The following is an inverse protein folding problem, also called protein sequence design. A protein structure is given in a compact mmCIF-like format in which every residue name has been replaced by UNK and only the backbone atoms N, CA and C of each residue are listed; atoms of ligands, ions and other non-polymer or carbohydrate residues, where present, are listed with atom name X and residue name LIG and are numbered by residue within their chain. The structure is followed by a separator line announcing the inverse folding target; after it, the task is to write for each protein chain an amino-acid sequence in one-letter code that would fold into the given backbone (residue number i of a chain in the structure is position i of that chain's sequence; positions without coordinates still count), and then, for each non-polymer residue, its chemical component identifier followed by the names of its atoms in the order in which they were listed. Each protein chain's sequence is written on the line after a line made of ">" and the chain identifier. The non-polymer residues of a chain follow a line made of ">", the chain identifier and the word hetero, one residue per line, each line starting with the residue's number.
data_IF_257758307750
#
_entry.id   IF_257758307750
#
_cell.length_a   1.000
_cell.length_b   1.000
_cell.length_c   1.000
_cell.angle_alpha   90.00
_cell.angle_beta   90.00
_cell.angle_gamma   90.00
#
_symmetry.space_group_name_H-M   'P 1'
#
loop_
_entity.id
_entity.type
_entity.pdbx_description
1 polymer ?
#
# COMPACT_ATOMS: atom_id res chain seq x y z
N UNK A 1 20.86 -38.53 -39.20
CA UNK A 1 21.52 -36.78 -38.40
C UNK A 1 20.45 -35.76 -39.43
N UNK A 2 19.24 -35.66 -39.25
CA UNK A 2 18.36 -34.53 -39.38
C UNK A 2 18.06 -33.99 -38.63
N UNK A 3 18.10 -32.20 -38.35
CA UNK A 3 17.86 -31.50 -37.04
C UNK A 3 16.41 -30.97 -37.28
N UNK A 4 16.21 -31.47 -35.65
CA UNK A 4 14.76 -31.04 -34.99
C UNK A 4 14.88 -29.22 -35.22
N UNK A 5 14.38 -29.02 -35.38
CA UNK A 5 14.33 -27.52 -35.61
C UNK A 5 13.59 -26.75 -36.21
N UNK A 6 11.83 -26.92 -36.11
CA UNK A 6 10.68 -26.59 -36.08
C UNK A 6 9.88 -26.29 -35.04
N UNK A 7 9.40 -26.33 -34.11
CA UNK A 7 9.01 -26.05 -32.72
C UNK A 7 8.82 -24.64 -32.39
N UNK A 8 7.97 -23.64 -32.71
CA UNK A 8 7.21 -22.94 -32.23
C UNK A 8 7.49 -21.34 -32.30
N UNK A 9 7.79 -20.84 -33.58
CA UNK A 9 7.97 -19.24 -33.67
C UNK A 9 6.59 -18.48 -33.78
N UNK A 10 5.76 -19.39 -34.43
CA UNK A 10 4.84 -18.67 -34.40
C UNK A 10 3.18 -17.86 -33.06
N UNK A 11 3.60 -18.79 -32.04
CA UNK A 11 2.85 -18.20 -30.96
C UNK A 11 3.66 -17.13 -30.28
N UNK A 12 4.52 -16.53 -30.38
CA UNK A 12 5.86 -15.48 -29.14
C UNK A 12 5.16 -14.02 -30.00
N UNK A 13 4.82 -13.69 -30.89
CA UNK A 13 4.10 -12.36 -31.02
C UNK A 13 3.00 -12.23 -30.21
N UNK A 14 1.91 -13.00 -30.39
CA UNK A 14 0.08 -12.80 -30.03
C UNK A 14 0.51 -12.84 -28.62
N UNK A 15 1.27 -13.81 -27.89
CA UNK A 15 1.38 -14.03 -26.07
C UNK A 15 1.97 -12.23 -25.86
N UNK A 16 3.12 -12.05 -26.09
CA UNK A 16 3.91 -10.55 -25.60
C UNK A 16 3.30 -9.46 -26.09
N UNK A 17 1.73 -9.39 -27.08
CA UNK A 17 0.92 -8.07 -26.90
C UNK A 17 -0.29 -8.34 -26.01
N UNK A 18 -0.72 -9.76 -25.49
CA UNK A 18 -1.80 -9.83 -24.72
C UNK A 18 -0.87 -9.46 -23.39
N UNK A 19 0.52 -9.52 -23.21
CA UNK A 19 0.96 -9.52 -21.80
C UNK A 19 1.33 -8.05 -21.77
N UNK A 20 1.62 -7.42 -22.83
CA UNK A 20 1.63 -5.90 -23.12
C UNK A 20 0.45 -4.91 -21.97
N UNK A 21 -0.46 -5.60 -23.08
CA UNK A 21 -1.96 -5.33 -22.69
C UNK A 21 -2.36 -5.57 -21.38
N UNK A 22 -2.33 -6.51 -20.90
CA UNK A 22 -2.76 -6.55 -19.20
C UNK A 22 -1.75 -6.11 -18.31
N UNK A 23 -0.55 -5.59 -18.55
CA UNK A 23 0.46 -5.07 -17.85
C UNK A 23 0.28 -3.56 -17.89
N UNK A 24 -0.37 -3.19 -19.08
CA UNK A 24 -0.58 -1.67 -19.58
C UNK A 24 -2.16 -1.05 -18.26
N UNK A 25 -3.01 -2.50 -18.49
CA UNK A 25 -4.46 -2.22 -17.61
C UNK A 25 -3.94 -2.24 -16.15
N UNK A 26 -3.09 -2.65 -15.80
CA UNK A 26 -2.65 -2.96 -14.61
C UNK A 26 -2.21 -1.73 -13.76
N UNK A 27 -1.15 -1.11 -14.69
CA UNK A 27 -0.54 0.10 -14.17
C UNK A 27 -1.30 1.45 -14.13
N UNK A 28 -2.37 1.56 -15.45
CA UNK A 28 -3.80 2.08 -15.50
C UNK A 28 -4.60 2.41 -14.54
N UNK A 29 -4.76 1.42 -13.54
CA UNK A 29 -5.31 1.19 -12.77
C UNK A 29 -4.68 1.37 -11.26
N UNK A 30 -3.42 1.36 -11.05
CA UNK A 30 -2.73 1.58 -10.15
C UNK A 30 -2.41 3.21 -10.14
N UNK A 31 -1.82 3.65 -11.22
CA UNK A 31 -2.19 5.42 -11.15
C UNK A 31 -3.68 6.03 -11.13
N UNK A 32 -4.48 5.36 -11.57
CA UNK A 32 -6.15 5.84 -11.02
C UNK A 32 -6.64 5.82 -9.61
N UNK A 33 -5.66 4.65 -9.03
CA UNK A 33 -5.99 4.57 -7.67
C UNK A 33 -5.70 5.47 -7.13
N UNK A 34 -3.94 5.48 -7.15
CA UNK A 34 -3.40 6.63 -6.18
C UNK A 34 -3.73 7.80 -6.83
N UNK A 35 -3.93 8.25 -8.01
CA UNK A 35 -5.07 9.74 -8.25
C UNK A 35 -6.46 9.57 -7.67
N UNK A 36 -6.80 8.84 -7.07
CA UNK A 36 -8.61 8.98 -6.65
C UNK A 36 -8.09 9.17 -4.94
N UNK A 37 -6.60 8.27 -4.74
CA UNK A 37 -6.29 8.94 -2.97
C UNK A 37 -5.57 9.86 -3.05
N UNK A 38 -5.23 10.33 -3.90
CA UNK A 38 -4.42 12.01 -3.77
C UNK A 38 -5.41 12.81 -3.92
N UNK A 39 -6.43 12.77 -4.53
CA UNK A 39 -8.01 13.78 -4.92
C UNK A 39 -8.67 13.89 -3.80
N UNK A 40 -8.76 12.50 -2.69
CA UNK A 40 -9.61 12.19 -1.50
C UNK A 40 -9.15 13.08 -0.28
N UNK A 41 -7.34 12.63 -0.28
CA UNK A 41 -6.60 13.73 0.35
C UNK A 41 -6.38 15.02 0.14
N UNK A 42 -6.48 15.71 -1.45
CA UNK A 42 -6.45 16.82 -1.14
C UNK A 42 -8.22 17.71 -1.10
N UNK A 43 -9.44 16.68 -1.53
CA UNK A 43 -10.30 17.60 -0.42
C UNK A 43 -10.25 17.64 0.88
N UNK A 44 -9.44 16.90 1.66
CA UNK A 44 -9.39 17.34 3.18
C UNK A 44 -8.98 19.11 3.57
N UNK A 45 -8.05 19.10 2.18
CA UNK A 45 -7.86 20.92 2.15
C UNK A 45 -9.15 21.48 2.48
N UNK A 46 -10.40 20.99 2.16
CA UNK A 46 -11.12 22.07 1.70
C UNK A 46 -12.65 21.42 2.63
N UNK A 47 -12.53 20.23 3.04
CA UNK A 47 -13.81 19.19 4.01
C UNK A 47 -12.85 19.19 5.10
N UNK A 48 -13.78 19.49 6.15
CA UNK A 48 -13.36 19.46 7.68
C UNK A 48 -12.71 18.30 8.14
N UNK A 49 -11.49 18.20 8.70
CA UNK A 49 -10.57 17.42 9.01
C UNK A 49 -11.39 15.94 9.46
N UNK A 50 -12.49 15.75 10.44
CA UNK A 50 -12.87 14.98 10.30
C UNK A 50 -13.66 13.81 9.45
N UNK A 51 -14.62 14.77 8.00
CA UNK A 51 -14.92 14.41 7.53
C UNK A 51 -13.56 13.43 5.90
N UNK A 52 -12.85 14.51 6.13
CA UNK A 52 -11.28 13.78 5.18
C UNK A 52 -10.89 12.65 5.57
N UNK A 53 -10.51 12.24 6.93
CA UNK A 53 -10.05 10.91 7.62
C UNK A 53 -11.48 9.86 7.80
N UNK A 54 -12.58 9.99 7.80
CA UNK A 54 -13.10 9.52 7.14
C UNK A 54 -13.74 8.91 5.75
N UNK A 55 -13.34 9.92 4.85
CA UNK A 55 -12.78 9.39 3.18
C UNK A 55 -12.05 8.38 3.49
N UNK A 56 -10.88 8.95 4.12
CA UNK A 56 -9.48 8.18 3.98
C UNK A 56 -9.49 6.47 4.12
N UNK A 57 -10.37 6.18 5.64
CA UNK A 57 -10.57 5.51 6.00
C UNK A 57 -11.41 4.03 5.18
N UNK A 58 -12.39 4.77 4.74
CA UNK A 58 -13.47 4.25 3.21
C UNK A 58 -12.74 3.86 2.56
N UNK A 59 -11.75 4.78 1.89
CA UNK A 59 -10.72 4.09 0.68
C UNK A 59 -10.05 3.00 1.25
N UNK A 60 -9.64 2.93 2.06
CA UNK A 60 -8.45 2.21 2.90
C UNK A 60 -9.18 0.50 2.97
N UNK A 61 -10.66 0.58 3.45
CA UNK A 61 -11.23 -0.62 3.54
C UNK A 61 -11.68 -0.89 2.23
N UNK A 62 -12.35 -0.09 1.65
CA UNK A 62 -12.92 -0.47 0.00
C UNK A 62 -11.50 -0.99 -1.09
N UNK A 63 -10.22 -0.40 -0.88
CA UNK A 63 -9.20 -1.35 -1.50
C UNK A 63 -8.81 -2.48 -0.56
N UNK A 64 -9.16 -2.61 0.72
CA UNK A 64 -8.89 -4.18 1.50
C UNK A 64 -9.80 -5.33 0.33
N UNK A 65 -11.50 -4.75 0.88
CA UNK A 65 -12.13 -5.75 0.11
C UNK A 65 -11.76 -5.76 -1.16
N UNK A 66 -11.45 -4.97 -2.15
CA UNK A 66 -10.70 -5.20 -3.24
C UNK A 66 -10.19 -6.30 -3.44
N UNK A 67 -8.72 -6.12 -3.10
CA UNK A 67 -7.61 -6.94 -3.24
C UNK A 67 -7.82 -8.76 -2.39
N UNK A 68 -8.96 -8.56 -1.39
CA UNK A 68 -9.01 -9.65 -0.42
C UNK A 68 -9.94 -10.81 -1.70
N UNK A 69 -11.49 -10.07 -2.50
CA UNK A 69 -11.64 -10.46 -3.66
C UNK A 69 -10.94 -11.22 -4.71
N UNK A 70 -10.13 -10.40 -5.18
CA UNK A 70 -9.15 -10.98 -6.28
C UNK A 70 -7.95 -11.16 -6.45
N UNK A 71 -7.32 -11.16 -5.10
CA UNK A 71 -5.68 -12.09 -4.40
C UNK A 71 -6.06 -13.41 -5.32
N UNK A 72 -4.96 -13.65 -6.51
CA UNK A 72 -5.16 -14.73 -6.36
C UNK A 72 -3.92 -16.13 -6.07
N UNK A 73 -3.39 -15.43 -4.88
CA UNK A 73 -2.76 -16.83 -4.97
C UNK A 73 -2.93 -17.24 -3.33
N UNK A 74 -4.25 -17.35 -2.73
CA UNK A 74 -4.92 -18.16 -1.64
C UNK A 74 -4.37 -19.30 -1.35
N UNK A 75 -3.41 -19.79 -0.22
CA UNK A 75 -3.26 -20.89 -0.29
C UNK A 75 -3.96 -21.20 0.76
N UNK A 76 -4.64 -20.75 1.72
CA UNK A 76 -5.58 -20.75 2.59
C UNK A 76 -6.42 -19.87 3.00
N UNK A 77 -7.54 -20.02 3.13
CA UNK A 77 -8.79 -19.09 3.91
C UNK A 77 -8.33 -18.49 5.23
N UNK A 78 -7.86 -19.47 5.88
CA UNK A 78 -7.50 -18.94 7.39
C UNK A 78 -6.28 -17.71 7.65
N UNK A 79 -5.31 -18.03 6.71
CA UNK A 79 -3.98 -16.83 6.17
C UNK A 79 -4.62 -15.77 5.36
N UNK A 80 -5.74 -15.99 4.76
CA UNK A 80 -6.52 -14.40 4.43
C UNK A 80 -7.76 -13.52 5.72
N UNK A 81 -8.25 -14.67 6.23
CA UNK A 81 -8.69 -14.08 7.35
C UNK A 81 -7.84 -13.37 8.78
N UNK A 82 -6.81 -14.34 8.65
CA UNK A 82 -5.80 -13.40 9.66
C UNK A 82 -5.61 -12.05 9.03
N UNK A 83 -4.72 -12.09 7.92
CA UNK A 83 -4.31 -11.00 7.63
C UNK A 83 -5.42 -9.63 7.34
N UNK A 84 -6.90 -10.09 6.78
CA UNK A 84 -8.07 -9.19 6.99
C UNK A 84 -8.28 -8.37 8.53
N UNK A 85 -7.90 -9.67 9.12
CA UNK A 85 -8.20 -9.23 10.91
C UNK A 85 -7.07 -7.90 11.16
N UNK A 86 -6.07 -8.37 11.26
CA UNK A 86 -4.80 -7.78 11.02
C UNK A 86 -4.90 -5.79 10.29
N UNK A 87 -4.98 -6.52 9.14
CA UNK A 87 -5.65 -5.28 8.86
C UNK A 87 -6.68 -4.03 9.20
N UNK A 88 -7.72 -4.76 9.61
CA UNK A 88 -8.97 -4.11 10.14
C UNK A 88 -8.67 -3.20 11.25
N UNK A 89 -7.93 -3.93 12.12
CA UNK A 89 -7.34 -3.52 13.50
C UNK A 89 -6.73 -2.09 13.13
N UNK A 90 -5.34 -2.70 12.12
CA UNK A 90 -4.90 -1.49 11.81
C UNK A 90 -5.52 0.11 11.66
N UNK A 91 -6.19 -0.09 10.62
CA UNK A 91 -7.11 0.90 9.84
C UNK A 91 -8.04 1.69 11.29
N UNK A 92 -8.33 0.86 11.78
CA UNK A 92 -9.28 1.54 12.95
C UNK A 92 -8.29 2.03 14.36
N UNK A 93 -7.50 1.32 14.50
CA UNK A 93 -6.07 1.84 15.08
C UNK A 93 -6.06 3.28 14.84
N UNK A 94 -5.37 3.30 13.88
CA UNK A 94 -4.88 4.45 13.05
C UNK A 94 -5.56 5.35 13.01
N UNK A 95 -7.39 5.47 12.67
CA UNK A 95 -8.13 5.93 12.43
C UNK A 95 -8.58 6.48 14.33
N UNK A 96 -8.62 5.85 14.57
CA UNK A 96 -8.86 6.26 16.11
C UNK A 96 -7.74 7.67 17.08
N UNK A 97 -6.20 7.04 16.68
CA UNK A 97 -5.24 7.24 17.71
C UNK A 97 -5.20 8.63 16.47
N UNK A 98 -5.37 9.31 14.96
CA UNK A 98 -5.54 10.43 14.51
C UNK A 98 -6.81 11.58 15.18
N UNK A 99 -8.00 10.72 15.39
CA UNK A 99 -9.32 11.23 15.88
C UNK A 99 -9.04 11.66 17.28
N UNK A 100 -8.16 11.29 18.04
CA UNK A 100 -7.41 11.66 19.25
C UNK A 100 -6.96 13.05 19.22
N UNK A 101 -6.13 13.00 18.40
CA UNK A 101 -5.03 13.96 18.45
C UNK A 101 -5.42 15.47 17.26
N UNK A 102 -6.89 15.16 16.93
CA UNK A 102 -7.28 16.14 15.89
C UNK A 102 -7.85 17.36 16.98
N UNK A 103 -8.77 17.65 17.73
CA UNK A 103 -8.68 18.48 19.06
C UNK A 103 -7.17 19.50 18.97
N UNK A 104 -6.38 18.93 19.60
CA UNK A 104 -5.25 19.38 19.93
C UNK A 104 -4.64 20.36 18.50
N UNK A 105 -4.97 19.42 17.82
CA UNK A 105 -4.15 20.25 15.92
C UNK A 105 -5.42 21.02 15.27
N UNK A 106 -6.66 21.34 16.13
CA UNK A 106 -8.00 22.19 15.59
C UNK A 106 -7.42 23.70 16.87
N UNK A 107 -7.40 23.11 18.05
CA UNK A 107 -6.77 24.26 18.63
C UNK A 107 -5.80 25.41 18.73
N UNK A 108 -5.02 24.39 18.04
CA UNK A 108 -4.12 25.34 17.88
C UNK A 108 -3.80 26.36 16.16
N UNK A 109 -4.77 25.32 15.06
CA UNK A 109 -5.17 26.11 14.27
C UNK A 109 -5.87 27.12 14.86
N UNK A 110 -6.99 27.66 15.36
CA UNK A 110 -7.75 28.42 15.86
C UNK A 110 -7.09 29.53 17.01
N UNK A 111 -6.01 29.48 17.34
CA UNK A 111 -5.21 30.32 18.34
C UNK A 111 -4.78 31.73 17.28
N UNK A 112 -4.30 31.68 15.80
CA UNK A 112 -4.04 32.11 14.89
C UNK A 112 -2.58 32.59 15.55
N UNK A 113 -1.60 31.40 16.28
CA UNK A 113 -0.50 31.43 16.27
C UNK A 113 0.32 31.15 15.07
N UNK A 114 0.95 32.10 14.35
CA UNK A 114 0.90 31.77 12.75
C UNK A 114 1.48 30.46 12.87
N UNK A 115 0.67 30.22 11.87
CA UNK A 115 1.05 28.26 11.65
C UNK A 115 2.52 27.75 11.70
N UNK A 116 3.64 28.80 10.91
CA UNK A 116 4.77 28.72 11.29
C UNK A 116 5.51 28.30 13.29
N UNK A 117 5.15 28.52 13.94
CA UNK A 117 5.50 28.86 15.15
C UNK A 117 4.62 27.91 16.35
N UNK A 118 3.46 27.18 16.09
CA UNK A 118 2.82 26.61 16.73
C UNK A 118 2.86 25.02 15.93
N UNK A 119 3.22 25.12 14.30
CA UNK A 119 3.94 23.88 13.41
C UNK A 119 6.02 23.54 13.77
N UNK A 120 6.14 24.72 14.60
CA UNK A 120 7.46 24.28 14.75
C UNK A 120 7.61 23.51 16.40
N UNK A 121 6.61 24.08 17.19
CA UNK A 121 6.93 23.69 18.42
C UNK A 121 6.04 22.82 19.14
N UNK A 122 5.13 22.27 18.26
CA UNK A 122 4.08 21.47 19.39
C UNK A 122 3.66 20.09 17.71
N UNK A 123 3.46 20.95 16.68
CA UNK A 123 3.19 19.52 16.09
C UNK A 123 4.28 18.84 15.67
N UNK A 124 5.61 18.70 15.51
CA UNK A 124 6.10 17.91 15.37
C UNK A 124 6.37 16.87 16.16
N UNK A 125 6.60 17.27 17.71
CA UNK A 125 6.19 16.27 19.11
C UNK A 125 5.31 15.54 18.88
N UNK A 126 3.60 16.22 18.40
CA UNK A 126 2.65 14.86 18.72
C UNK A 126 2.73 14.31 17.49
N UNK A 127 2.96 14.92 16.15
CA UNK A 127 2.93 13.79 15.12
C UNK A 127 4.00 12.95 15.42
N UNK A 128 4.83 13.08 16.07
CA UNK A 128 5.88 12.20 16.46
C UNK A 128 5.52 11.17 17.50
N UNK A 129 4.59 11.30 18.34
CA UNK A 129 3.64 10.33 18.95
C UNK A 129 2.98 9.82 18.09
N UNK A 130 2.37 10.29 17.38
CA UNK A 130 1.95 9.33 16.45
C UNK A 130 2.47 8.15 15.44
N UNK A 131 3.51 8.59 15.01
CA UNK A 131 4.02 7.60 13.95
C UNK A 131 4.64 6.97 14.82
N UNK A 132 5.34 7.19 15.98
CA UNK A 132 6.19 6.25 16.44
C UNK A 132 4.85 5.25 16.77
N UNK A 133 4.25 5.29 17.20
CA UNK A 133 3.01 3.89 17.80
C UNK A 133 2.21 3.66 16.82
N UNK A 134 2.32 4.17 15.65
CA UNK A 134 1.53 3.56 13.92
C UNK A 134 3.04 2.41 13.63
N UNK A 135 4.21 2.66 14.00
CA UNK A 135 5.28 2.11 13.15
C UNK A 135 5.40 0.76 14.45
N UNK A 136 5.59 1.07 15.52
CA UNK A 136 5.43 0.12 16.35
C UNK A 136 4.39 -1.02 16.42
N UNK A 137 3.26 -0.27 16.37
CA UNK A 137 1.89 -1.07 15.94
C UNK A 137 1.88 -2.24 15.14
N UNK A 138 2.70 -1.80 13.53
CA UNK A 138 2.50 -2.31 12.63
C UNK A 138 4.13 -3.22 12.68
N UNK A 139 5.07 -3.40 13.08
CA UNK A 139 6.11 -3.80 13.64
C UNK A 139 5.40 -4.89 14.32
N UNK A 140 4.81 -4.65 15.56
CA UNK A 140 4.42 -5.52 16.49
C UNK A 140 3.17 -6.56 15.45
N UNK A 141 2.01 -6.38 14.68
CA UNK A 141 1.19 -7.26 13.55
C UNK A 141 2.18 -8.10 12.78
N UNK A 142 3.30 -7.09 12.23
CA UNK A 142 4.29 -8.18 11.10
C UNK A 142 4.63 -8.87 12.15
N UNK A 143 5.25 -9.04 12.99
CA UNK A 143 5.77 -10.10 14.70
C UNK A 143 4.56 -11.34 14.47
N UNK A 144 3.61 -10.51 14.52
CA UNK A 144 2.23 -11.86 15.07
C UNK A 144 2.54 -12.10 13.64
N UNK A 145 2.11 -12.09 12.34
CA UNK A 145 1.76 -12.84 11.01
C UNK A 145 2.68 -13.78 11.25
N UNK A 146 4.07 -13.12 11.31
CA UNK A 146 5.30 -14.71 11.10
C UNK A 146 5.25 -15.46 11.76
N UNK A 147 4.92 -15.12 13.05
CA UNK A 147 4.61 -16.21 14.21
C UNK A 147 3.41 -17.19 13.84
N UNK A 148 2.54 -16.24 13.31
CA UNK A 148 1.13 -17.59 13.22
C UNK A 148 1.26 -18.51 11.88
N UNK A 149 1.80 -17.49 10.62
CA UNK A 149 2.53 -18.31 9.65
C UNK A 149 3.53 -19.83 10.20
N UNK A 150 4.34 -19.64 10.78
CA UNK A 150 5.38 -20.45 11.24
C UNK A 150 4.35 -21.36 12.10
N UNK A 151 3.50 -21.39 12.99
CA UNK A 151 2.44 -21.87 13.59
C UNK A 151 1.38 -22.95 13.04
N UNK A 152 0.83 -22.21 12.06
CA UNK A 152 -0.12 -23.67 11.28
C UNK A 152 1.01 -24.11 10.36
N UNK A 153 2.26 -23.62 9.97
CA UNK A 153 2.79 -24.45 9.17
C UNK A 153 3.34 -26.02 9.80
N UNK A 154 3.78 -25.57 11.23
CA UNK A 154 4.03 -26.56 12.69
C UNK A 154 3.17 -27.80 12.87
N UNK A 155 1.87 -27.32 12.73
CA UNK A 155 0.44 -27.80 12.85
C UNK A 155 0.15 -28.64 11.61
N UNK A 156 0.58 -28.47 10.39
CA UNK A 156 0.47 -29.10 9.09
C UNK A 156 1.21 -30.73 8.95
N UNK A 157 0.65 -31.91 8.51
CA UNK A 157 0.97 -32.75 8.50
C UNK A 157 2.31 -33.45 7.73
N UNK A 158 1.56 -32.90 6.25
CA UNK A 158 2.54 -33.03 4.99
C UNK A 158 3.60 -31.46 4.96
N UNK A 159 4.84 -32.00 4.94
CA UNK A 159 5.91 -30.19 4.60
C UNK A 159 6.16 -30.62 2.66
N UNK A 160 5.25 -30.24 1.68
CA UNK A 160 5.84 -29.93 0.62
C UNK A 160 5.05 -28.34 0.39
N UNK A 161 6.19 -27.55 0.00
CA UNK A 161 5.89 -26.19 -0.82
C UNK A 161 5.44 -25.00 0.53
N UNK A 162 5.95 -25.49 1.59
CA UNK A 162 5.56 -24.58 3.05
C UNK A 162 6.29 -22.94 2.32
N UNK A 163 7.70 -22.50 2.38
CA UNK A 163 8.49 -21.56 1.86
C UNK A 163 7.24 -20.94 0.97
N UNK A 164 7.26 -20.92 -0.09
CA UNK A 164 6.22 -20.21 -1.08
C UNK A 164 5.45 -20.07 -0.93
N UNK A 165 4.05 -21.08 -0.33
CA UNK A 165 3.11 -20.72 0.39
C UNK A 165 2.82 -19.78 1.00
N UNK A 166 3.50 -19.64 2.09
CA UNK A 166 4.07 -18.76 3.45
C UNK A 166 4.29 -17.11 2.79
N UNK A 167 5.49 -16.68 1.70
CA UNK A 167 5.43 -16.07 1.28
C UNK A 167 4.21 -15.04 0.63
N UNK A 168 3.75 -15.64 0.13
CA UNK A 168 2.32 -14.78 -0.67
C UNK A 168 1.71 -15.03 -0.03
N UNK A 169 0.91 -15.45 1.05
CA UNK A 169 0.21 -15.03 2.74
C UNK A 169 0.59 -13.67 2.71
N UNK A 170 1.76 -13.84 3.49
CA UNK A 170 2.53 -12.84 3.97
C UNK A 170 2.61 -11.00 3.08
N UNK A 171 2.68 -11.78 2.16
CA UNK A 171 2.87 -10.41 1.49
C UNK A 171 1.10 -9.62 1.24
N UNK A 172 0.24 -10.76 1.37
CA UNK A 172 -1.37 -10.20 1.14
C UNK A 172 -1.08 -9.78 2.90
N UNK A 173 -0.59 -10.37 3.23
CA UNK A 173 -1.03 -9.43 5.25
C UNK A 173 -0.42 -8.22 5.10
N UNK A 174 0.74 -8.32 4.63
CA UNK A 174 1.99 -6.84 4.62
C UNK A 174 0.80 -5.42 4.23
N UNK A 175 0.74 -6.14 2.64
CA UNK A 175 -0.40 -5.20 1.54
C UNK A 175 -1.51 -5.11 2.33
N UNK A 176 -2.25 -5.69 3.37
CA UNK A 176 -3.46 -5.45 4.16
C UNK A 176 -3.08 -4.22 5.30
N UNK A 177 -2.32 -4.54 6.10
CA UNK A 177 -1.78 -3.94 7.25
C UNK A 177 -1.38 -2.44 7.08
N UNK A 178 -0.36 -2.54 5.86
CA UNK A 178 0.37 -1.01 4.92
C UNK A 178 -0.64 -0.21 4.77
N UNK A 179 -1.74 -0.79 4.15
CA UNK A 179 -3.28 0.19 3.88
C UNK A 179 -3.55 0.81 4.74
N UNK A 180 -3.44 0.65 6.07
CA UNK A 180 -3.72 1.70 6.99
C UNK A 180 -2.82 2.99 7.30
N UNK A 181 -1.74 2.93 6.46
CA UNK A 181 -0.68 4.16 6.46
C UNK A 181 -2.21 5.20 4.95
N UNK A 182 -2.53 5.05 4.24
CA UNK A 182 -3.42 5.63 3.96
C UNK A 182 -4.38 6.45 4.49
N UNK A 183 -4.53 5.95 5.67
CA UNK A 183 -5.30 6.81 6.86
C UNK A 183 -4.45 7.97 6.99
N UNK A 184 -3.12 8.03 6.88
CA UNK A 184 -2.24 9.29 7.52
C UNK A 184 -2.16 9.86 6.54
N UNK A 185 -2.57 9.79 5.16
CA UNK A 185 -2.49 10.68 3.74
C UNK A 185 -3.27 12.16 3.99
N UNK A 186 -4.53 11.98 4.38
CA UNK A 186 -5.05 13.83 4.60
C UNK A 186 -3.84 14.70 5.07
N UNK A 187 -3.44 14.37 6.44
CA UNK A 187 -2.09 14.31 7.65
C UNK A 187 -1.35 15.15 6.51
N UNK A 188 -0.66 13.91 5.62
CA UNK A 188 0.62 14.75 4.80
C UNK A 188 0.26 15.41 4.01
N UNK A 189 -0.81 15.67 3.07
CA UNK A 189 -1.11 16.77 2.32
C UNK A 189 -1.74 18.09 2.69
N UNK A 190 -1.93 18.13 4.25
CA UNK A 190 -1.74 19.68 4.65
C UNK A 190 -0.53 20.08 5.27
N UNK A 191 0.35 19.62 5.49
CA UNK A 191 1.42 19.49 6.50
C UNK A 191 2.39 20.14 5.35
N UNK A 192 2.07 19.24 4.01
CA UNK A 192 2.90 20.04 2.76
C UNK A 192 2.17 21.36 2.59
N UNK A 193 1.03 21.48 2.34
CA UNK A 193 0.79 22.67 1.81
C UNK A 193 0.92 24.00 2.58
N UNK A 194 0.93 23.76 4.04
CA UNK A 194 1.33 25.24 4.96
C UNK A 194 2.52 25.19 5.26
N UNK A 195 3.36 24.09 4.86
CA UNK A 195 5.33 24.18 5.21
C UNK A 195 5.86 25.19 3.41
N UNK A 196 4.95 24.94 2.20
CA UNK A 196 5.62 25.37 0.96
C UNK A 196 5.99 26.67 1.80
N UNK A 197 5.70 27.67 2.16
CA UNK A 197 6.10 29.01 2.15
C UNK A 197 7.36 29.72 3.51
N UNK A 198 7.75 28.15 3.72
CA UNK A 198 8.63 28.73 4.84
C UNK A 198 10.55 28.80 4.08
N UNK A 199 11.13 29.65 4.49
CA UNK A 199 12.56 29.43 3.88
C UNK A 199 13.10 28.26 3.57
N UNK A 200 13.07 27.12 4.51
CA UNK A 200 13.97 25.92 3.96
C UNK A 200 12.41 25.20 3.37
N UNK A 201 11.05 24.87 3.74
CA UNK A 201 10.17 24.40 3.75
C UNK A 201 10.06 24.20 2.25
N UNK A 202 9.94 24.67 1.28
CA UNK A 202 10.00 24.31 -0.10
C UNK A 202 10.94 23.64 -0.86
N UNK A 203 12.40 23.46 -0.28
CA UNK A 203 13.17 22.34 -0.86
C UNK A 203 13.28 21.40 -0.40
N UNK A 204 12.56 20.91 0.82
CA UNK A 204 12.20 19.69 1.68
C UNK A 204 11.48 19.20 1.36
N UNK A 205 10.63 19.73 0.81
CA UNK A 205 9.28 19.15 0.16
C UNK A 205 9.11 18.56 -0.70
N UNK A 206 9.69 19.81 -1.48
CA UNK A 206 10.14 19.32 -2.93
C UNK A 206 11.32 18.09 -2.99
N UNK A 207 12.09 18.00 -2.04
CA UNK A 207 12.70 16.64 -1.59
C UNK A 207 12.10 15.49 -1.72
N UNK A 208 11.08 15.70 -0.51
CA UNK A 208 10.39 14.58 -0.31
C UNK A 208 9.81 14.22 -1.13
N UNK A 209 9.08 14.75 -1.75
CA UNK A 209 7.64 14.51 -3.00
C UNK A 209 8.85 13.61 -3.88
N UNK A 210 9.90 14.34 -4.45
CA UNK A 210 11.01 13.22 -5.53
C UNK A 210 11.05 11.89 -4.62
N UNK A 211 11.59 12.01 -3.77
CA UNK A 211 11.55 10.55 -3.05
C UNK A 211 10.52 9.44 -3.10
N UNK A 212 9.30 10.17 -2.26
CA UNK A 212 8.47 9.65 -2.78
C UNK A 212 7.71 9.02 -3.99
N UNK A 213 8.27 9.81 -5.01
CA UNK A 213 7.83 9.27 -6.80
C UNK A 213 8.41 8.43 -6.83
N UNK A 214 9.40 8.44 -6.81
CA UNK A 214 11.25 7.15 -6.81
C UNK A 214 10.57 6.01 -5.95
N UNK A 215 9.91 6.20 -4.99
CA UNK A 215 9.50 4.98 -3.82
C UNK A 215 8.24 4.26 -5.04
N UNK A 216 6.96 5.05 -5.01
CA UNK A 216 5.96 5.11 -5.86
C UNK A 216 5.68 4.13 -7.09
N UNK A 217 7.31 4.75 -8.59
CA UNK A 217 7.57 4.60 -9.34
C UNK A 217 8.07 2.84 -9.82
N UNK A 218 9.15 2.76 -7.89
CA UNK A 218 9.58 1.42 -7.58
C UNK A 218 8.65 0.37 -7.32
N UNK A 219 7.55 0.75 -6.96
CA UNK A 219 6.45 0.40 -6.41
C UNK A 219 5.75 -0.39 -7.67
N UNK A 220 5.50 0.56 -8.45
CA UNK A 220 4.94 0.35 -10.01
C UNK A 220 5.59 -0.77 -10.71
N UNK A 221 6.97 -0.57 -10.65
CA UNK A 221 8.35 -1.74 -11.26
C UNK A 221 7.98 -3.10 -11.02
N UNK A 222 8.05 -3.10 -9.42
CA UNK A 222 7.85 -4.18 -8.87
C UNK A 222 6.56 -5.40 -9.06
N UNK A 223 5.53 -3.81 -9.00
CA UNK A 223 4.34 -4.69 -9.54
C UNK A 223 4.37 -5.28 -10.82
N UNK A 224 5.10 -4.68 -11.93
CA UNK A 224 4.93 -5.05 -12.97
C UNK A 224 5.78 -6.80 -13.13
N UNK A 225 6.73 -6.74 -12.73
CA UNK A 225 7.49 -7.64 -12.24
C UNK A 225 7.07 -9.13 -11.82
N UNK A 226 6.11 -8.47 -10.64
CA UNK A 226 5.65 -9.68 -10.13
C UNK A 226 4.68 -10.29 -11.20
N UNK A 227 3.82 -9.68 -11.68
CA UNK A 227 2.90 -9.75 -13.12
C UNK A 227 3.59 -10.92 -13.83
N UNK A 228 4.61 -10.48 -14.37
CA UNK A 228 5.55 -11.11 -15.22
C UNK A 228 5.85 -12.57 -14.85
N UNK A 229 6.52 -12.29 -13.91
CA UNK A 229 6.66 -14.13 -13.11
C UNK A 229 5.98 -14.50 -12.87
N UNK A 230 4.40 -14.01 -12.21
CA UNK A 230 2.88 -15.18 -12.15
C UNK A 230 2.53 -15.63 -13.34
N UNK A 231 2.75 -14.74 -14.38
CA UNK A 231 2.02 -15.07 -16.32
C UNK A 231 3.33 -16.71 -16.20
N UNK A 232 4.91 -16.54 -16.18
CA UNK A 232 5.49 -17.30 -16.65
C UNK A 232 5.13 -18.38 -15.76
N UNK A 233 4.96 -18.51 -14.47
CA UNK A 233 4.74 -19.75 -13.10
C UNK A 233 3.30 -20.32 -14.14
N UNK A 234 2.48 -19.70 -14.96
CA UNK A 234 1.15 -20.37 -15.16
C UNK A 234 1.67 -21.24 -16.26
N UNK A 235 2.03 -20.34 -17.21
CA UNK A 235 3.17 -21.03 -18.67
C UNK A 235 3.35 -22.15 -18.65
N UNK A 236 4.17 -22.37 -17.32
CA UNK A 236 4.27 -23.79 -17.28
C UNK A 236 3.63 -25.02 -16.81
N UNK A 237 2.75 -24.66 -15.90
CA UNK A 237 1.35 -25.26 -15.61
C UNK A 237 0.61 -25.91 -16.45
N UNK A 238 1.06 -26.00 -17.33
CA UNK A 238 -0.48 -25.55 -18.53
C UNK A 238 -1.20 -26.55 -18.98
N UNK A 239 -1.09 -27.63 -17.76
CA UNK A 239 -2.02 -28.84 -18.06
C UNK A 239 -3.80 -28.69 -18.18
N UNK A 240 -4.14 -27.00 -17.51
CA UNK A 240 -5.13 -27.11 -16.92
C UNK A 240 -5.19 -25.26 -17.93
N UNK A 241 -6.72 -25.40 -18.55
CA UNK A 241 -6.89 -24.00 -19.21
C UNK A 241 -7.28 -23.20 -18.15
N UNK A 242 -6.55 -21.88 -17.86
CA UNK A 242 -7.27 -20.82 -17.26
C UNK A 242 -8.22 -19.65 -17.53
N UNK A 243 -8.74 -20.09 -16.94
CA UNK A 243 -10.41 -19.23 -17.36
C UNK A 243 -10.30 -17.55 -17.57
N UNK A 244 -10.80 -17.25 -18.63
CA UNK A 244 -10.13 -16.28 -18.89
C UNK A 244 -10.32 -14.89 -18.05
N UNK A 245 -11.47 -14.88 -17.50
CA UNK A 245 -12.14 -13.77 -16.13
C UNK A 245 -10.61 -14.05 -14.60
N UNK A 246 -10.29 -15.21 -14.47
CA UNK A 246 -9.31 -15.16 -13.40
C UNK A 246 -8.10 -14.13 -14.01
N UNK A 247 -7.71 -14.70 -15.40
CA UNK A 247 -6.03 -13.54 -15.26
C UNK A 247 -6.29 -12.23 -15.26
N UNK A 248 -7.56 -11.37 -15.40
CA UNK A 248 -7.95 -10.21 -15.04
C UNK A 248 -8.17 -9.88 -13.26
N UNK A 249 -8.41 -10.55 -12.68
CA UNK A 249 -8.63 -10.35 -11.38
C UNK A 249 -7.14 -10.74 -10.86
N UNK A 250 -6.43 -11.19 -11.25
CA UNK A 250 -5.07 -11.85 -10.85
C UNK A 250 -4.03 -10.35 -10.78
N UNK A 251 -4.46 -9.40 -12.10
CA UNK A 251 -3.72 -8.86 -12.66
C UNK A 251 -3.83 -7.45 -11.88
N UNK A 252 -4.80 -7.09 -11.92
CA UNK A 252 -5.80 -6.11 -10.62
C UNK A 252 -5.35 -6.17 -9.33
N UNK A 253 -5.35 -7.47 -9.00
CA UNK A 253 -5.15 -7.69 -7.10
C UNK A 253 -3.40 -7.06 -7.20
N UNK A 254 -2.31 -7.58 -7.85
CA UNK A 254 -0.88 -7.41 -8.20
C UNK A 254 -0.76 -5.95 -8.20
N UNK A 255 -1.72 -4.83 -8.73
CA UNK A 255 -1.64 -3.65 -9.23
C UNK A 255 -2.12 -3.00 -8.04
N UNK A 256 -3.44 -3.82 -7.08
CA UNK A 256 -3.64 -3.18 -5.88
C UNK A 256 -2.55 -3.32 -4.50
N UNK A 257 -1.71 -4.30 -4.83
CA UNK A 257 -1.04 -4.81 -3.62
C UNK A 257 0.39 -3.55 -3.71
N UNK A 258 0.69 -2.82 -4.55
CA UNK A 258 1.78 -2.08 -4.67
C UNK A 258 0.76 -1.04 -4.32
N UNK A 259 0.13 -0.50 -4.64
CA UNK A 259 -1.20 0.46 -3.85
C UNK A 259 -0.83 0.24 -2.21
N UNK A 260 -1.65 -0.39 -2.11
CA UNK A 260 -1.71 -0.78 -0.63
C UNK A 260 -0.13 -0.80 0.40
N UNK A 261 0.66 -0.85 -0.73
CA UNK A 261 2.19 -0.87 0.13
C UNK A 261 2.37 0.43 0.53
N UNK A 262 1.96 1.34 -0.79
CA UNK A 262 2.13 2.38 -0.84
C UNK A 262 2.37 3.08 0.50
N UNK A 263 1.19 2.71 1.53
CA UNK A 263 0.61 3.49 3.01
C UNK A 263 2.03 3.50 3.33
N UNK A 264 2.92 2.87 3.21
CA UNK A 264 4.56 2.69 3.90
C UNK A 264 5.54 4.43 3.73
N UNK A 265 5.00 4.80 1.95
CA UNK A 265 5.75 5.68 1.46
C UNK A 265 4.95 7.21 2.11
N UNK A 266 3.80 6.76 2.24
CA UNK A 266 3.02 8.45 3.42
C UNK A 266 3.74 8.13 4.60
N UNK A 267 3.77 6.97 5.07
CA UNK A 267 4.54 7.06 6.44
C UNK A 267 5.82 7.86 6.37
N UNK A 268 6.96 7.28 5.42
CA UNK A 268 8.43 7.51 5.04
C UNK A 268 8.23 9.25 4.84
N UNK A 269 7.28 9.78 4.04
CA UNK A 269 7.59 11.19 3.50
C UNK A 269 6.79 11.87 5.15
N UNK A 270 5.96 11.66 5.77
CA UNK A 270 5.48 12.25 7.07
C UNK A 270 6.53 12.00 8.08
N UNK A 271 7.56 11.32 8.22
CA UNK A 271 8.68 11.30 8.93
C UNK A 271 9.93 11.75 8.58
N UNK A 272 9.93 12.06 7.22
CA UNK A 272 11.19 12.72 6.12
C UNK A 272 10.72 14.34 6.88
N UNK A 273 9.61 15.00 6.38
CA UNK A 273 8.55 16.12 6.47
C UNK A 273 9.32 16.62 8.02
N UNK A 274 9.09 15.53 9.31
CA UNK A 274 9.11 16.09 10.59
C UNK A 274 10.66 16.46 10.62
N UNK A 275 11.17 15.35 10.33
CA UNK A 275 12.74 14.94 11.21
C UNK A 275 13.13 16.55 10.19
N UNK A 276 13.24 16.85 9.31
CA UNK A 276 13.53 18.31 7.82
C UNK A 276 13.38 19.59 8.33
N UNK A 277 11.69 19.65 8.80
CA UNK A 277 11.13 20.63 9.06
C UNK A 277 10.78 21.53 10.45
N UNK A 278 10.84 20.05 11.49
CA UNK A 278 10.62 20.48 13.19
C UNK A 278 11.82 21.15 13.34
#
# INVERSE_FOLDING_TARGET
>A
MKTMESVNDSETPLNDAAMKGSTRRMVMLEIAVYALIAVSSLASCFVGRQFALGISTATALILMIAIMGMWPLYSNVVDAVVGAIGGVIMIFATQLMVMDALPEIDQLDAAGRTFRAAAVAIYPTLLNSLYAIWAFALLLTLVVFVVAGFLQQMLRRNRTDMVRSMSHSLMLDVALVASSGWVLSPLLFRYIGTNVWGMHGPLVVVIVLAVAIVLFSGLSWASTRWWKDYVASMSVSSSVPVKHDRSHQSCAAMGLASVMCGGFVVFLALVALLFFVG
#
